data_IF_831288876395
#
_entry.id   IF_831288876395
#
_cell.length_a   1.000
_cell.length_b   1.000
_cell.length_c   1.000
_cell.angle_alpha   90.00
_cell.angle_beta   90.00
_cell.angle_gamma   90.00
#
_symmetry.space_group_name_H-M   'P 1'
#
loop_
_entity.id
_entity.type
_entity.pdbx_description
1 polymer ?
#
# COMPACT_ATOMS: atom_id res chain seq x y z
N UNK A 1 2.63 2.10 24.30
CA UNK A 1 2.13 2.41 23.46
C UNK A 1 1.23 0.91 22.45
N UNK A 2 -0.59 1.33 22.48
CA UNK A 2 -1.37 0.38 22.57
C UNK A 2 -1.40 -0.69 21.66
N UNK A 3 -1.41 -1.99 21.64
CA UNK A 3 -1.12 -3.45 20.35
C UNK A 3 -2.32 -2.84 19.11
N UNK A 4 -2.95 -2.15 19.41
CA UNK A 4 -3.70 -1.29 18.14
C UNK A 4 -3.15 -0.73 17.27
N UNK A 5 -2.01 -0.28 17.59
CA UNK A 5 -1.23 1.07 16.52
C UNK A 5 0.00 0.26 16.16
N UNK A 6 0.49 -1.08 16.82
CA UNK A 6 1.69 -1.39 16.25
C UNK A 6 1.68 -2.04 14.75
N UNK A 7 0.57 -2.32 14.39
CA UNK A 7 0.29 -2.48 12.56
C UNK A 7 1.00 -1.55 12.09
N UNK A 8 0.50 -0.13 11.98
CA UNK A 8 0.66 1.03 11.57
C UNK A 8 2.14 1.82 12.02
N UNK A 9 2.70 1.14 12.82
CA UNK A 9 4.73 1.68 13.50
C UNK A 9 5.04 0.50 13.10
N UNK A 10 5.01 -0.63 12.48
CA UNK A 10 5.86 -1.81 12.68
C UNK A 10 6.49 -1.95 10.72
N UNK A 11 5.77 -1.26 10.46
CA UNK A 11 5.81 -1.22 8.44
C UNK A 11 6.09 0.84 8.35
N UNK A 12 6.61 0.40 7.58
CA UNK A 12 7.10 1.86 6.71
C UNK A 12 5.78 2.72 6.28
N UNK A 13 4.57 2.01 6.80
CA UNK A 13 3.31 2.16 6.42
C UNK A 13 2.53 3.88 6.19
N UNK A 14 3.39 4.35 7.13
CA UNK A 14 2.73 5.98 7.46
C UNK A 14 3.64 6.91 5.77
N UNK A 15 4.34 5.99 5.31
CA UNK A 15 5.11 6.39 4.22
C UNK A 15 4.47 5.59 2.73
N UNK A 16 3.84 4.78 2.87
CA UNK A 16 2.69 4.22 1.95
C UNK A 16 1.13 5.03 2.07
N UNK A 17 0.63 5.76 3.26
CA UNK A 17 -0.05 6.64 3.13
C UNK A 17 -0.22 7.95 2.23
N UNK A 18 1.30 8.37 2.53
CA UNK A 18 1.70 9.90 2.21
C UNK A 18 1.89 9.59 0.57
N UNK A 19 2.44 8.52 0.43
CA UNK A 19 3.29 8.75 -1.26
C UNK A 19 1.56 8.05 -2.06
N UNK A 20 0.53 7.21 -1.40
CA UNK A 20 -0.68 7.00 -2.28
C UNK A 20 -1.32 8.19 -2.00
N UNK A 21 -1.48 8.77 -1.35
CA UNK A 21 -2.09 10.35 -1.25
C UNK A 21 -1.53 11.19 -2.29
N UNK A 22 -0.09 11.89 -2.53
CA UNK A 22 0.15 12.27 -3.54
C UNK A 22 -0.22 11.58 -4.99
N UNK A 23 0.01 10.39 -5.21
CA UNK A 23 -0.40 9.94 -6.48
C UNK A 23 -1.87 9.78 -6.57
N UNK A 24 -2.42 9.41 -5.65
CA UNK A 24 -3.97 9.66 -5.48
C UNK A 24 -4.76 11.41 -5.86
N UNK A 25 -3.80 12.32 -5.35
CA UNK A 25 -4.03 13.73 -5.49
C UNK A 25 -3.42 14.12 -7.38
N UNK A 26 -2.47 13.44 -7.94
CA UNK A 26 -1.87 14.26 -9.28
C UNK A 26 -2.31 13.20 -10.37
N UNK A 27 -3.05 11.38 -9.55
CA UNK A 27 -3.26 10.95 -11.15
C UNK A 27 -4.63 9.53 -10.88
N UNK A 28 -5.01 9.96 -9.57
CA UNK A 28 -6.65 9.79 -9.32
C UNK A 28 -6.19 8.12 -8.87
N UNK A 29 -7.32 7.71 -8.48
CA UNK A 29 -7.19 5.99 -7.56
C UNK A 29 -6.75 4.94 -8.78
N UNK A 30 -6.81 4.98 -9.67
CA UNK A 30 -6.31 4.29 -10.80
C UNK A 30 -4.42 4.27 -10.94
N UNK A 31 -4.04 5.46 -10.74
CA UNK A 31 -2.62 5.84 -10.46
C UNK A 31 -2.37 4.87 -9.09
N UNK A 32 -3.01 5.14 -7.98
CA UNK A 32 -2.76 4.85 -6.50
C UNK A 32 -2.92 3.50 -6.40
N UNK A 33 -3.60 2.86 -7.30
CA UNK A 33 -3.81 1.13 -7.72
C UNK A 33 -2.88 0.60 -7.88
N UNK A 34 -2.12 1.22 -9.23
CA UNK A 34 -1.00 0.33 -10.18
C UNK A 34 0.32 0.84 -8.97
N UNK A 35 0.47 2.11 -8.42
CA UNK A 35 1.66 1.96 -7.59
C UNK A 35 1.76 1.18 -6.70
N UNK A 36 0.50 0.88 -5.92
CA UNK A 36 0.47 -0.16 -4.72
C UNK A 36 0.76 -1.20 -5.07
N UNK A 37 0.03 -1.48 -6.16
CA UNK A 37 0.36 -3.19 -6.89
C UNK A 37 2.13 -3.33 -7.10
N UNK A 38 2.57 -2.16 -7.79
CA UNK A 38 3.83 -2.21 -8.10
C UNK A 38 4.74 -2.44 -7.33
N UNK A 39 4.92 -1.65 -6.12
CA UNK A 39 5.29 -1.77 -5.03
C UNK A 39 5.24 -2.98 -4.15
N UNK A 40 4.15 -3.66 -4.36
CA UNK A 40 4.46 -5.28 -3.17
C UNK A 40 4.89 -6.15 -4.09
N UNK A 41 4.20 -6.13 -5.66
CA UNK A 41 4.82 -7.24 -6.80
C UNK A 41 6.32 -7.03 -6.96
N UNK A 42 7.13 -5.83 -6.74
CA UNK A 42 8.43 -5.73 -6.62
C UNK A 42 9.16 -6.17 -5.64
N UNK A 43 9.04 -6.29 -4.19
CA UNK A 43 8.81 -6.03 -3.35
C UNK A 43 9.33 -7.97 -2.89
N UNK A 44 7.79 -8.33 -3.59
CA UNK A 44 8.11 -9.81 -3.67
C UNK A 44 8.73 -11.00 -4.38
N UNK A 45 8.79 -10.23 -5.33
CA UNK A 45 9.78 -10.62 -6.55
C UNK A 45 11.29 -10.55 -5.48
N UNK A 46 11.51 -9.44 -5.18
CA UNK A 46 13.16 -9.15 -4.52
C UNK A 46 13.20 -10.28 -3.96
N UNK A 47 11.86 -10.96 -2.85
CA UNK A 47 12.40 -11.28 -1.40
C UNK A 47 11.88 -13.00 -2.10
N UNK A 48 12.36 -13.43 -3.16
CA UNK A 48 12.34 -14.54 -3.83
C UNK A 48 11.27 -15.65 -4.16
N UNK A 49 9.96 -14.57 -4.05
CA UNK A 49 8.30 -15.37 -4.17
C UNK A 49 8.23 -16.06 -2.74
N UNK A 50 8.40 -15.76 -2.05
CA UNK A 50 8.24 -17.21 -1.05
C UNK A 50 6.70 -17.49 -0.35
N UNK A 51 6.34 -15.99 -0.24
CA UNK A 51 4.71 -16.38 0.08
C UNK A 51 3.69 -16.19 -1.28
N UNK A 52 2.82 -16.70 -1.52
CA UNK A 52 1.75 -16.48 -2.23
C UNK A 52 0.71 -15.18 -2.40
N UNK A 53 0.79 -14.58 -3.72
CA UNK A 53 -0.10 -13.50 -4.24
C UNK A 53 -1.37 -13.45 -2.82
N UNK A 54 -1.96 -14.75 -3.06
CA UNK A 54 -3.06 -14.57 -2.16
C UNK A 54 -3.14 -14.90 -0.44
N UNK A 55 -1.97 -15.08 -0.20
CA UNK A 55 -1.52 -15.48 1.10
C UNK A 55 -2.01 -16.89 1.28
N UNK A 56 -2.34 -17.95 0.73
CA UNK A 56 -2.39 -19.13 1.11
C UNK A 56 -0.78 -20.35 1.14
N UNK A 57 -0.25 -20.02 0.41
CA UNK A 57 1.23 -19.81 0.57
C UNK A 57 2.33 -19.59 2.03
N UNK A 58 2.64 -19.83 3.59
CA UNK A 58 3.42 -19.57 4.07
C UNK A 58 5.09 -19.03 3.71
N UNK A 59 5.09 -17.49 3.54
CA UNK A 59 6.33 -16.61 3.37
C UNK A 59 6.01 -15.35 3.25
N UNK A 60 7.07 -14.63 3.05
CA UNK A 60 6.79 -13.25 2.98
C UNK A 60 6.15 -12.88 0.98
N UNK A 61 4.98 -12.86 1.37
CA UNK A 61 4.01 -13.15 0.24
C UNK A 61 3.92 -11.35 0.08
N UNK A 62 2.87 -11.57 -0.66
CA UNK A 62 2.38 -10.08 -1.38
C UNK A 62 1.60 -9.15 0.11
N UNK A 63 2.51 -7.83 0.53
CA UNK A 63 1.45 -7.18 1.72
C UNK A 63 0.55 -6.34 1.39
N UNK A 64 -0.44 -7.13 1.33
CA UNK A 64 -1.99 -6.54 1.51
C UNK A 64 -2.04 -5.34 2.33
N UNK A 65 -1.18 -5.36 3.83
CA UNK A 65 -1.58 -4.07 4.12
C UNK A 65 -0.78 -2.80 3.88
N UNK A 66 0.36 -2.59 3.49
CA UNK A 66 1.18 -2.16 2.86
C UNK A 66 0.22 -1.49 1.55
N UNK A 67 -0.39 -2.32 0.60
CA UNK A 67 -1.31 -1.97 -0.65
C UNK A 67 -2.41 -0.96 0.06
N UNK A 68 -2.92 -1.65 1.12
CA UNK A 68 -4.18 -1.23 1.64
C UNK A 68 -3.98 0.62 2.16
N UNK A 69 -3.17 0.39 2.63
CA UNK A 69 -1.93 1.45 3.29
C UNK A 69 -1.76 2.83 2.43
N UNK A 70 -1.56 2.36 1.15
CA UNK A 70 -1.26 3.16 -0.41
C UNK A 70 -2.77 3.50 -0.89
N UNK A 71 -3.40 2.45 -0.98
CA UNK A 71 -5.16 2.59 -1.78
C UNK A 71 -6.13 4.03 -0.51
N UNK A 72 -5.63 3.46 1.04
CA UNK A 72 -6.14 4.50 1.52
C UNK A 72 -6.03 5.98 1.24
N UNK A 73 -4.27 6.83 1.38
CA UNK A 73 -4.01 7.39 1.03
C UNK A 73 -4.33 8.08 -0.26
N UNK A 74 -4.31 6.79 -0.98
CA UNK A 74 -4.70 7.10 -2.74
C UNK A 74 -6.37 7.74 -2.80
N UNK A 75 -7.27 7.39 -2.18
CA UNK A 75 -9.04 7.37 -1.99
C UNK A 75 -9.09 8.83 -1.63
N UNK A 76 -7.76 9.00 -0.35
CA UNK A 76 -7.93 10.61 0.47
C UNK A 76 -7.50 11.73 -0.96
N UNK A 77 -6.36 11.43 -1.60
CA UNK A 77 -5.45 12.62 -2.31
C UNK A 77 -6.57 12.59 -3.54
N UNK A 78 -7.21 11.21 -4.16
CA UNK A 78 -8.14 11.51 -5.37
C UNK A 78 -9.71 12.26 -4.96
N UNK A 79 -10.13 11.35 -3.56
CA UNK A 79 -11.22 12.62 -2.75
C UNK A 79 -11.16 14.32 -2.56
N UNK A 80 -10.06 14.53 -2.48
CA UNK A 80 -9.40 16.12 -2.49
C UNK A 80 -9.71 16.35 -4.07
N UNK A 81 -8.94 15.98 -4.58
CA UNK A 81 -8.96 16.47 -6.02
C UNK A 81 -10.11 16.26 -7.26
N UNK A 82 -11.40 15.45 -6.32
CA UNK A 82 -12.21 15.55 -6.41
C UNK A 82 -13.22 16.96 -6.22
N UNK A 83 -12.90 17.35 -4.86
CA UNK A 83 -13.51 19.01 -4.31
C UNK A 83 -12.99 20.20 -5.23
N UNK A 84 -11.59 20.06 -5.49
CA UNK A 84 -10.84 20.89 -6.21
C UNK A 84 -10.32 20.84 -8.02
#
# INVERSE_FOLDING_TARGET
>A
MTRYFKWLTESNRPKHIIVGFLIGLAFGITGAFVAATTAEVKDWLWSGQKGGIFGWVKGNGFDWLDFAATMIGGAIGFGIQCIF
#
